data_IF_013184578642
#
_entry.id   IF_013184578642
#
_cell.length_a   1.000
_cell.length_b   1.000
_cell.length_c   1.000
_cell.angle_alpha   90.00
_cell.angle_beta   90.00
_cell.angle_gamma   90.00
#
_symmetry.space_group_name_H-M   'P 1'
#
loop_
_entity.id
_entity.type
_entity.pdbx_description
1 polymer ?
#
# COMPACT_ATOMS: atom_id res chain seq x y z
N UNK A 1 -50.96 -82.56 61.37
CA UNK A 1 -50.52 -83.00 60.35
C UNK A 1 -50.56 -82.17 59.24
N UNK A 2 -49.39 -81.84 58.89
CA UNK A 2 -49.05 -80.71 57.74
C UNK A 2 -49.74 -79.25 57.46
N UNK A 3 -49.44 -78.22 57.48
CA UNK A 3 -48.14 -77.32 57.59
C UNK A 3 -48.53 -77.27 55.50
N UNK A 4 -48.97 -75.84 55.24
CA UNK A 4 -48.07 -74.83 53.86
C UNK A 4 -48.05 -73.60 54.69
N UNK A 5 -46.93 -73.33 54.77
CA UNK A 5 -46.11 -71.74 54.66
C UNK A 5 -46.06 -71.22 53.33
N UNK A 6 -47.02 -70.53 52.86
CA UNK A 6 -46.65 -69.70 51.77
C UNK A 6 -46.01 -68.12 51.91
N UNK A 7 -44.51 -68.77 52.09
CA UNK A 7 -43.32 -67.42 51.74
C UNK A 7 -43.87 -66.23 50.61
N UNK A 8 -44.21 -64.94 51.36
CA UNK A 8 -44.25 -64.31 50.52
C UNK A 8 -42.83 -63.64 49.94
N UNK A 9 -42.12 -63.67 49.04
CA UNK A 9 -41.04 -62.87 49.04
C UNK A 9 -40.71 -61.73 47.98
N UNK A 10 -40.36 -60.74 48.92
CA UNK A 10 -40.48 -59.26 47.94
C UNK A 10 -39.36 -59.06 46.71
N UNK A 11 -40.41 -59.43 45.81
CA UNK A 11 -39.83 -59.27 44.46
C UNK A 11 -39.36 -57.59 44.77
N UNK A 12 -37.84 -57.42 44.77
CA UNK A 12 -36.88 -56.58 44.31
C UNK A 12 -37.25 -56.01 42.64
N UNK A 13 -37.81 -54.84 42.71
CA UNK A 13 -37.76 -54.43 41.54
C UNK A 13 -36.57 -53.62 40.84
N UNK A 14 -35.84 -54.49 40.27
CA UNK A 14 -34.36 -53.49 39.89
C UNK A 14 -34.96 -52.78 38.53
N UNK A 15 -35.06 -51.70 38.74
CA UNK A 15 -35.61 -50.75 37.80
C UNK A 15 -34.18 -50.35 36.66
N UNK A 16 -34.38 -51.36 35.55
CA UNK A 16 -33.61 -50.87 34.62
C UNK A 16 -33.92 -49.46 33.86
N UNK A 17 -33.08 -48.82 34.17
CA UNK A 17 -33.28 -47.44 33.28
C UNK A 17 -34.11 -47.36 32.10
N UNK A 18 -35.14 -46.79 31.94
CA UNK A 18 -36.91 -46.67 31.20
C UNK A 18 -35.97 -46.05 29.92
N UNK A 19 -36.93 -46.16 28.50
CA UNK A 19 -36.56 -45.54 27.74
C UNK A 19 -36.63 -44.26 27.71
N UNK A 20 -37.37 -43.76 28.52
CA UNK A 20 -38.00 -42.26 29.00
C UNK A 20 -36.10 -41.38 29.72
N UNK A 21 -35.31 -42.27 30.31
CA UNK A 21 -34.19 -41.88 30.76
C UNK A 21 -33.22 -41.76 29.69
N UNK A 22 -33.35 -42.41 28.72
CA UNK A 22 -32.41 -42.50 27.40
C UNK A 22 -32.69 -41.55 26.86
N UNK A 23 -34.02 -41.27 26.52
CA UNK A 23 -34.89 -39.87 25.75
C UNK A 23 -33.98 -38.63 26.02
N UNK A 24 -34.80 -38.31 27.52
CA UNK A 24 -33.99 -37.36 28.44
C UNK A 24 -32.71 -36.67 27.89
N UNK A 25 -31.64 -38.08 28.37
CA UNK A 25 -29.83 -37.98 27.96
C UNK A 25 -30.15 -37.40 26.52
N UNK A 26 -30.95 -37.95 25.37
CA UNK A 26 -30.63 -37.58 24.12
C UNK A 26 -30.89 -36.26 23.82
N UNK A 27 -31.92 -35.68 24.22
CA UNK A 27 -32.39 -34.11 24.58
C UNK A 27 -31.42 -33.35 25.01
N UNK A 28 -30.74 -33.84 25.74
CA UNK A 28 -29.57 -33.15 26.39
C UNK A 28 -28.59 -32.86 25.71
N UNK A 29 -28.25 -33.79 25.05
CA UNK A 29 -26.95 -34.02 24.52
C UNK A 29 -26.96 -33.08 22.84
N UNK A 30 -28.96 -33.03 22.12
CA UNK A 30 -29.04 -31.62 20.93
C UNK A 30 -28.93 -30.57 21.85
N UNK A 31 -29.47 -30.33 22.61
CA UNK A 31 -29.35 -28.86 23.46
C UNK A 31 -28.12 -28.90 23.37
N UNK A 32 -27.08 -29.01 23.72
CA UNK A 32 -25.39 -28.96 23.79
C UNK A 32 -25.11 -28.77 22.56
N UNK A 33 -25.70 -29.68 21.77
CA UNK A 33 -24.95 -29.63 20.28
C UNK A 33 -25.49 -27.95 19.48
N UNK A 34 -26.84 -27.94 19.83
CA UNK A 34 -27.31 -26.71 19.41
C UNK A 34 -26.74 -25.23 19.79
N UNK A 35 -26.62 -25.42 20.99
CA UNK A 35 -25.78 -24.38 21.58
C UNK A 35 -24.34 -24.10 21.80
N UNK A 36 -23.66 -25.19 20.86
CA UNK A 36 -22.36 -25.10 20.30
C UNK A 36 -23.09 -24.77 18.74
N UNK A 37 -23.52 -25.33 18.39
CA UNK A 37 -23.43 -24.63 16.67
C UNK A 37 -23.58 -22.89 17.10
N UNK A 38 -24.55 -22.17 17.43
CA UNK A 38 -25.04 -20.72 18.10
C UNK A 38 -23.52 -20.55 18.28
N UNK A 39 -22.62 -20.83 19.51
CA UNK A 39 -21.22 -19.88 19.36
C UNK A 39 -20.69 -20.30 18.23
N UNK A 40 -20.53 -21.30 17.54
CA UNK A 40 -19.73 -21.37 16.74
C UNK A 40 -20.70 -20.53 14.98
N UNK A 41 -21.51 -20.36 15.12
CA UNK A 41 -22.23 -19.33 14.43
C UNK A 41 -21.68 -17.46 14.83
N UNK A 42 -21.78 -17.34 15.96
CA UNK A 42 -21.39 -16.33 16.35
C UNK A 42 -20.17 -15.69 16.38
N UNK A 43 -19.00 -16.93 16.61
CA UNK A 43 -17.47 -17.07 16.06
C UNK A 43 -17.32 -16.42 14.56
N UNK A 44 -17.90 -17.16 13.67
CA UNK A 44 -18.04 -17.36 12.45
C UNK A 44 -18.27 -15.67 12.08
N UNK A 45 -19.01 -15.48 12.77
CA UNK A 45 -19.54 -13.52 12.52
C UNK A 45 -18.45 -12.64 12.93
N UNK A 46 -17.75 -12.96 13.74
CA UNK A 46 -16.90 -12.10 14.45
C UNK A 46 -15.69 -12.15 13.31
N UNK A 47 -15.49 -13.68 13.23
CA UNK A 47 -14.03 -13.53 11.78
C UNK A 47 -14.50 -12.91 10.76
N UNK A 48 -15.51 -12.74 10.10
CA UNK A 48 -16.06 -12.36 9.30
C UNK A 48 -16.26 -10.88 9.06
N UNK A 49 -16.54 -9.84 10.41
CA UNK A 49 -16.25 -8.48 11.03
C UNK A 49 -14.59 -8.55 11.09
N UNK A 50 -13.89 -8.99 11.48
CA UNK A 50 -12.92 -8.74 11.65
C UNK A 50 -11.73 -8.97 10.20
N UNK A 51 -12.01 -9.75 9.21
CA UNK A 51 -11.73 -9.99 7.77
C UNK A 51 -12.34 -9.20 6.87
N UNK A 52 -13.37 -8.33 6.67
CA UNK A 52 -13.76 -7.19 6.55
C UNK A 52 -13.24 -6.14 6.79
N UNK A 53 -12.34 -5.64 7.59
CA UNK A 53 -12.03 -4.82 8.69
C UNK A 53 -10.47 -4.81 8.46
N UNK A 54 -10.04 -5.78 8.52
CA UNK A 54 -8.80 -6.05 7.53
C UNK A 54 -8.55 -5.71 6.01
N UNK A 55 -9.24 -6.31 4.97
CA UNK A 55 -9.97 -6.12 3.92
C UNK A 55 -9.13 -4.40 3.97
N UNK A 56 -10.17 -3.56 4.59
CA UNK A 56 -10.66 -1.88 4.42
C UNK A 56 -9.06 -1.30 4.60
N UNK A 57 -8.34 -2.38 5.53
CA UNK A 57 -7.19 -1.51 6.11
C UNK A 57 -6.12 -1.68 5.26
N UNK A 58 -6.15 -2.77 4.46
CA UNK A 58 -4.97 -3.15 3.33
C UNK A 58 -5.34 -2.34 2.52
N UNK A 59 -6.55 -2.14 1.93
CA UNK A 59 -7.12 -1.13 1.13
C UNK A 59 -6.69 0.43 0.96
N UNK A 60 -6.37 0.69 2.17
CA UNK A 60 -5.81 2.42 2.62
C UNK A 60 -4.71 2.25 2.23
N UNK A 61 -3.84 1.00 2.97
CA UNK A 61 -1.95 0.90 3.07
C UNK A 61 -1.57 0.86 1.54
N UNK A 62 -2.40 0.00 0.77
CA UNK A 62 -2.17 -0.01 -0.45
C UNK A 62 -2.33 1.43 -1.67
N UNK A 63 -3.39 2.08 -1.00
CA UNK A 63 -3.71 3.42 -1.60
C UNK A 63 -2.42 4.42 -1.63
N UNK A 64 -1.81 4.60 -0.37
CA UNK A 64 -0.84 5.16 0.47
C UNK A 64 0.33 5.09 -0.31
N UNK A 65 0.77 3.45 -0.68
CA UNK A 65 1.75 3.05 -1.81
C UNK A 65 2.26 3.44 -2.87
N UNK A 66 0.83 3.68 -3.54
CA UNK A 66 0.50 3.77 -4.46
C UNK A 66 0.93 5.66 -4.98
N UNK A 67 0.30 6.12 -3.51
CA UNK A 67 0.65 7.45 -3.97
C UNK A 67 1.82 7.82 -3.80
N UNK A 68 2.56 7.48 -2.93
CA UNK A 68 4.22 7.45 -2.65
C UNK A 68 5.13 6.94 -3.98
N UNK A 69 4.41 5.81 -5.14
CA UNK A 69 4.97 5.90 -5.89
C UNK A 69 5.01 6.54 -6.84
N UNK A 70 3.60 7.30 -7.07
CA UNK A 70 3.70 8.30 -8.08
C UNK A 70 4.53 10.07 -7.72
N UNK A 71 4.43 9.92 -5.84
CA UNK A 71 5.36 10.94 -6.33
C UNK A 71 6.43 10.69 -6.27
N UNK A 72 7.27 9.73 -5.99
CA UNK A 72 8.69 9.17 -6.62
C UNK A 72 9.06 9.57 -7.98
N UNK A 73 7.81 9.17 -8.83
CA UNK A 73 7.73 9.33 -10.22
C UNK A 73 8.05 10.81 -10.86
N UNK A 74 7.12 11.19 -10.51
CA UNK A 74 6.63 12.42 -10.50
C UNK A 74 8.51 13.65 -9.96
N UNK A 75 9.07 12.92 -8.69
CA UNK A 75 9.76 13.39 -8.58
C UNK A 75 11.23 13.20 -9.59
N UNK A 76 11.37 11.88 -10.10
CA UNK A 76 12.15 11.35 -11.13
C UNK A 76 12.50 12.09 -12.44
N UNK A 77 10.97 12.53 -12.68
CA UNK A 77 10.75 13.08 -14.33
C UNK A 77 10.90 14.75 -13.67
N UNK A 78 10.86 14.94 -12.97
CA UNK A 78 11.18 16.83 -12.99
C UNK A 78 12.77 17.05 -12.72
N UNK A 79 13.38 15.47 -12.09
CA UNK A 79 15.02 15.74 -11.96
C UNK A 79 15.47 15.53 -12.91
N UNK A 80 14.66 15.06 -14.47
CA UNK A 80 15.10 14.11 -15.78
C UNK A 80 14.90 15.59 -16.06
N UNK A 81 13.78 16.29 -16.48
CA UNK A 81 13.36 17.57 -16.87
C UNK A 81 14.14 18.61 -16.77
N UNK A 82 14.74 18.46 -15.23
CA UNK A 82 15.65 19.87 -15.17
C UNK A 82 17.12 19.73 -15.86
N UNK A 83 17.27 18.20 -15.73
CA UNK A 83 19.05 17.84 -16.40
C UNK A 83 19.07 18.25 -18.07
N UNK A 84 18.00 18.04 -18.27
CA UNK A 84 17.20 18.21 -19.79
C UNK A 84 17.70 19.36 -20.62
N UNK A 85 16.87 20.28 -19.42
CA UNK A 85 17.13 22.01 -19.90
C UNK A 85 18.93 22.18 -19.53
N UNK A 86 19.70 21.80 -18.68
CA UNK A 86 20.36 22.40 -18.07
C UNK A 86 21.50 22.15 -19.16
N UNK A 87 21.24 20.90 -19.72
CA UNK A 87 22.02 20.58 -21.00
C UNK A 87 21.42 21.33 -22.08
N UNK A 88 20.53 21.82 -22.35
CA UNK A 88 20.39 22.63 -23.75
C UNK A 88 20.64 23.81 -23.02
N UNK A 89 20.92 24.34 -21.94
CA UNK A 89 21.07 26.25 -21.75
C UNK A 89 22.81 25.73 -21.59
N UNK A 90 23.28 25.07 -21.36
CA UNK A 90 24.88 24.88 -21.60
C UNK A 90 25.14 24.70 -22.89
N UNK A 91 24.42 24.23 -23.71
CA UNK A 91 24.64 23.82 -25.54
C UNK A 91 24.63 24.75 -26.06
N UNK A 92 23.72 26.11 -25.72
CA UNK A 92 23.53 27.75 -26.45
C UNK A 92 24.70 28.38 -25.67
N UNK A 93 25.02 28.17 -24.24
CA UNK A 93 25.74 28.94 -23.68
C UNK A 93 27.31 28.83 -24.72
N UNK A 94 27.57 27.65 -24.65
CA UNK A 94 28.76 27.29 -25.52
C UNK A 94 28.81 27.81 -27.13
N UNK A 95 27.27 27.89 -27.65
CA UNK A 95 27.38 28.45 -28.45
C UNK A 95 27.36 29.97 -28.54
N UNK A 96 27.60 30.96 -27.82
CA UNK A 96 27.80 32.51 -27.56
C UNK A 96 29.45 32.51 -27.60
N UNK A 97 30.17 31.28 -27.47
CA UNK A 97 31.77 31.95 -27.26
C UNK A 97 32.39 30.82 -27.71
N UNK A 98 32.77 30.22 -29.11
CA UNK A 98 32.72 28.56 -29.54
C UNK A 98 34.56 28.73 -29.65
N UNK A 99 34.90 29.61 -29.42
CA UNK A 99 36.45 29.70 -29.31
C UNK A 99 37.05 28.69 -28.16
N UNK A 100 35.89 28.35 -27.43
CA UNK A 100 36.58 27.31 -26.16
C UNK A 100 35.05 27.18 -25.35
N UNK A 101 34.86 25.80 -25.90
CA UNK A 101 33.61 25.49 -25.61
C UNK A 101 34.16 24.40 -24.60
N UNK A 102 32.83 24.57 -23.69
CA UNK A 102 32.86 23.18 -22.41
C UNK A 102 32.17 22.44 -23.14
N UNK A 103 32.09 21.71 -23.18
CA UNK A 103 31.31 20.54 -24.85
C UNK A 103 30.32 20.84 -25.59
N UNK A 104 29.47 20.00 -25.78
CA UNK A 104 28.72 20.63 -26.99
C UNK A 104 28.15 21.80 -27.31
N UNK A 105 27.67 21.80 -28.33
CA UNK A 105 27.48 23.48 -29.12
C UNK A 105 25.96 23.23 -30.20
N UNK A 106 24.76 24.13 -29.61
CA UNK A 106 23.55 23.90 -30.25
C UNK A 106 23.68 25.29 -31.88
N UNK A 107 24.76 24.35 -33.14
CA UNK A 107 25.03 24.94 -34.38
C UNK A 107 23.83 25.78 -34.63
N UNK A 108 22.44 25.63 -34.55
CA UNK A 108 20.91 26.52 -35.06
C UNK A 108 21.49 27.54 -34.12
N UNK A 109 21.29 27.54 -33.03
CA UNK A 109 21.34 29.05 -32.22
C UNK A 109 22.72 29.58 -32.52
N UNK A 110 23.82 28.94 -32.65
CA UNK A 110 24.67 29.52 -33.17
C UNK A 110 24.74 30.48 -34.26
N UNK A 111 24.13 29.95 -35.34
CA UNK A 111 24.01 30.54 -36.97
C UNK A 111 23.31 32.29 -36.34
N UNK A 112 22.40 32.23 -35.26
CA UNK A 112 21.08 33.00 -35.36
C UNK A 112 22.02 33.80 -34.08
N UNK A 113 23.57 33.71 -33.02
CA UNK A 113 23.69 34.13 -32.44
C UNK A 113 24.23 34.98 -32.68
N UNK A 114 25.89 34.78 -34.06
CA UNK A 114 27.04 35.62 -34.58
C UNK A 114 25.65 36.31 -35.45
N UNK A 115 24.91 36.83 -35.94
CA UNK A 115 24.38 37.73 -36.89
C UNK A 115 23.48 38.50 -35.39
N UNK A 116 23.86 38.44 -33.93
CA UNK A 116 23.37 39.19 -33.39
C UNK A 116 24.44 40.61 -33.25
N UNK A 117 23.89 41.73 -32.63
CA UNK A 117 25.33 42.56 -32.00
C UNK A 117 26.18 41.83 -30.65
N UNK A 118 27.40 42.98 -30.96
CA UNK A 118 28.23 41.88 -29.59
C UNK A 118 27.55 42.54 -28.78
N UNK A 119 27.15 43.37 -28.33
CA UNK A 119 26.18 44.08 -27.30
C UNK A 119 24.94 42.77 -26.52
N UNK A 120 24.32 42.24 -27.54
CA UNK A 120 23.28 41.36 -27.25
C UNK A 120 23.98 40.11 -27.41
N UNK A 121 24.79 39.67 -27.52
CA UNK A 121 25.47 38.41 -27.50
C UNK A 121 25.73 38.62 -26.19
N UNK A 122 26.47 39.66 -25.47
CA UNK A 122 27.01 39.43 -24.21
C UNK A 122 26.00 39.28 -23.47
N UNK A 123 24.42 39.81 -23.67
CA UNK A 123 23.45 40.06 -22.67
C UNK A 123 22.98 38.22 -22.54
N UNK A 124 22.76 37.54 -24.12
CA UNK A 124 22.14 36.18 -24.41
C UNK A 124 23.41 35.77 -23.15
N UNK A 125 24.60 35.50 -23.45
CA UNK A 125 25.41 34.82 -22.37
C UNK A 125 25.18 35.32 -21.27
N UNK A 126 24.88 36.19 -20.95
CA UNK A 126 24.64 36.77 -19.14
C UNK A 126 23.42 36.20 -18.83
N UNK A 127 23.05 35.82 -19.56
CA UNK A 127 21.41 35.62 -19.32
C UNK A 127 21.11 34.51 -19.09
N UNK A 128 21.82 33.21 -19.94
CA UNK A 128 21.85 31.58 -20.23
C UNK A 128 23.00 31.61 -18.78
N UNK A 129 23.96 32.04 -18.85
CA UNK A 129 24.90 31.51 -17.44
C UNK A 129 23.64 31.85 -15.92
N UNK A 130 23.17 33.04 -16.10
CA UNK A 130 21.88 33.02 -14.61
C UNK A 130 21.00 31.97 -14.62
N UNK A 131 20.55 31.57 -16.00
CA UNK A 131 19.50 30.23 -16.30
C UNK A 131 20.28 28.99 -15.83
N UNK A 132 21.13 28.63 -15.97
CA UNK A 132 21.70 27.18 -15.39
C UNK A 132 22.06 27.09 -13.98
N UNK A 133 22.39 28.43 -13.34
CA UNK A 133 22.55 28.83 -12.02
C UNK A 133 21.34 28.66 -11.24
N UNK A 134 19.76 29.20 -11.93
CA UNK A 134 18.78 29.02 -11.25
C UNK A 134 18.55 27.44 -11.42
N UNK A 135 19.11 26.59 -12.27
CA UNK A 135 17.86 25.57 -12.61
C UNK A 135 19.31 24.67 -11.83
N UNK A 136 20.47 25.02 -11.37
CA UNK A 136 21.56 24.07 -10.33
C UNK A 136 21.06 24.62 -9.02
N UNK A 137 20.65 25.66 -8.87
CA UNK A 137 19.62 25.72 -7.35
C UNK A 137 18.77 24.99 -7.39
N UNK A 138 17.34 25.03 -8.33
CA UNK A 138 16.78 23.91 -8.06
C UNK A 138 16.72 22.58 -7.77
N UNK A 139 17.74 22.27 -8.64
CA UNK A 139 17.83 20.82 -8.47
C UNK A 139 18.69 20.57 -7.38
N UNK A 140 19.18 21.47 -6.36
CA UNK A 140 19.50 21.15 -4.81
C UNK A 140 18.76 21.31 -3.72
N UNK A 141 17.45 22.02 -4.25
CA UNK A 141 16.44 21.90 -3.04
C UNK A 141 15.53 20.61 -3.59
N UNK A 142 15.98 20.15 -4.59
CA UNK A 142 15.30 18.70 -4.71
C UNK A 142 15.74 17.59 -4.18
N UNK A 143 17.25 17.34 -3.67
CA UNK A 143 18.13 17.07 -3.01
C UNK A 143 18.06 16.81 -1.39
N UNK A 144 17.39 17.90 -0.53
CA UNK A 144 17.53 18.30 0.34
C UNK A 144 16.77 17.85 1.48
N UNK A 145 15.71 17.11 1.09
CA UNK A 145 14.11 16.46 1.69
C UNK A 145 14.50 15.10 1.38
N UNK A 146 14.23 14.53 2.63
CA UNK A 146 14.50 12.70 2.54
C UNK A 146 16.13 12.01 2.72
#
# INVERSE_FOLDING_TARGET
>A
MNSNNSRTVPVQLIRKTSVDDFNERMIGMLDQVEKRVEQLRESAGQLEQERESLINMLGNVNLDSELLRLGQAAINKMKEDLNNAKEAMKRFLNACSPDLPDGPIDQRFQTQVIECTADDQKKIRRRLAILINQIERAQRYGAAEF
#
